data_IF_496179563423
#
_entry.id   IF_496179563423
#
_cell.length_a   1.000
_cell.length_b   1.000
_cell.length_c   1.000
_cell.angle_alpha   90.00
_cell.angle_beta   90.00
_cell.angle_gamma   90.00
#
_symmetry.space_group_name_H-M   'P 1'
#
loop_
_entity.id
_entity.type
_entity.pdbx_description
1 polymer ?
#
# COMPACT_ATOMS: atom_id res chain seq x y z
N UNK A 1 8.42 57.46 8.72
CA UNK A 1 8.20 56.54 9.45
C UNK A 1 6.92 55.55 9.50
N UNK A 2 5.88 56.21 8.79
CA UNK A 2 4.63 55.30 7.99
C UNK A 2 5.30 54.01 6.90
N UNK A 3 6.31 54.48 5.91
CA UNK A 3 6.76 53.25 4.78
C UNK A 3 7.42 52.27 5.80
N UNK A 4 8.17 52.79 6.66
CA UNK A 4 8.95 50.93 7.64
C UNK A 4 8.04 50.07 7.66
N UNK A 5 7.00 50.67 8.48
CA UNK A 5 5.83 49.77 9.07
C UNK A 5 5.17 48.74 8.17
N UNK A 6 4.87 49.38 6.88
CA UNK A 6 4.51 48.46 5.39
C UNK A 6 5.55 47.48 5.33
N UNK A 7 6.83 47.56 5.26
CA UNK A 7 7.79 47.23 4.69
C UNK A 7 7.85 45.79 5.75
N UNK A 8 7.48 46.04 6.82
CA UNK A 8 7.17 44.89 7.80
C UNK A 8 6.10 44.25 7.88
N UNK A 9 5.34 44.27 7.67
CA UNK A 9 3.59 44.10 7.61
C UNK A 9 3.61 43.23 6.82
N UNK A 10 4.10 43.38 5.15
CA UNK A 10 3.97 42.39 4.56
C UNK A 10 4.75 41.20 4.51
N UNK A 11 5.69 40.76 4.72
CA UNK A 11 6.22 39.44 5.39
C UNK A 11 5.74 38.91 5.78
N UNK A 12 5.02 39.74 7.69
CA UNK A 12 4.13 38.57 8.36
C UNK A 12 2.59 38.28 7.74
N UNK A 13 1.54 39.16 6.85
CA UNK A 13 0.95 38.34 6.18
C UNK A 13 0.81 37.29 5.47
N UNK A 14 2.24 37.25 4.43
CA UNK A 14 2.07 36.00 4.09
C UNK A 14 2.85 34.72 4.52
N UNK A 15 3.26 35.23 5.61
CA UNK A 15 3.67 34.27 6.86
C UNK A 15 2.35 33.42 7.44
N UNK A 16 1.50 34.66 7.82
CA UNK A 16 0.33 33.79 7.70
C UNK A 16 -0.30 33.67 7.30
N UNK A 17 -0.57 34.29 6.08
CA UNK A 17 -1.69 33.21 4.83
C UNK A 17 -1.10 32.09 4.33
N UNK A 18 0.68 31.59 4.53
CA UNK A 18 1.26 30.03 4.47
C UNK A 18 1.57 29.76 5.64
N UNK A 19 1.05 29.89 6.69
CA UNK A 19 0.40 29.30 8.05
C UNK A 19 -0.23 28.78 7.89
N UNK A 20 -1.53 29.18 7.11
CA UNK A 20 -3.02 28.34 6.56
C UNK A 20 -2.91 27.21 5.57
N UNK A 21 -1.38 27.46 4.45
CA UNK A 21 -1.59 26.24 3.92
C UNK A 21 -0.46 25.47 3.84
N UNK A 22 0.37 25.35 5.06
CA UNK A 22 1.34 24.21 5.60
C UNK A 22 1.09 23.32 6.95
N UNK A 23 0.13 22.45 6.34
CA UNK A 23 0.32 21.25 7.14
C UNK A 23 0.16 20.78 8.84
N UNK A 24 -0.70 21.19 8.95
CA UNK A 24 -1.39 20.74 10.58
C UNK A 24 -0.85 19.33 10.54
N UNK A 25 0.51 18.62 12.05
CA UNK A 25 0.31 17.63 11.69
C UNK A 25 -1.09 17.17 12.43
N UNK A 26 -1.90 16.18 11.65
CA UNK A 26 -2.84 15.45 12.60
C UNK A 26 -3.97 15.65 12.99
N UNK A 27 -4.41 16.53 12.01
CA UNK A 27 -5.87 17.36 11.70
C UNK A 27 -6.71 16.25 11.53
N UNK A 28 -7.48 15.35 12.38
CA UNK A 28 -8.43 14.31 12.29
C UNK A 28 -9.27 14.48 10.43
N UNK A 29 -8.44 14.09 9.61
CA UNK A 29 -9.22 14.08 8.32
C UNK A 29 -10.45 13.15 8.60
N UNK A 30 -11.68 14.07 7.92
CA UNK A 30 -12.93 13.44 8.43
C UNK A 30 -13.32 12.35 7.13
N UNK A 31 -13.53 11.70 7.52
CA UNK A 31 -14.15 10.07 6.93
C UNK A 31 -15.15 10.71 5.88
N UNK A 32 -15.58 10.45 5.00
CA UNK A 32 -16.40 10.66 4.23
C UNK A 32 -17.79 10.75 4.05
N UNK A 33 -17.83 9.59 5.45
CA UNK A 33 -19.54 9.49 6.03
C UNK A 33 -19.44 10.97 7.35
N UNK A 34 -18.43 11.04 7.65
CA UNK A 34 -18.53 12.37 8.68
C UNK A 34 -18.64 13.58 8.10
N UNK A 35 -17.91 14.12 6.91
CA UNK A 35 -17.92 15.06 6.05
C UNK A 35 -19.39 15.35 5.23
N UNK A 36 -19.91 13.85 4.55
CA UNK A 36 -21.44 14.46 4.12
C UNK A 36 -22.08 14.60 5.16
N UNK A 37 -22.01 14.21 6.41
CA UNK A 37 -23.29 14.12 7.21
C UNK A 37 -22.93 15.61 7.84
N UNK A 38 -21.65 16.45 7.86
CA UNK A 38 -21.82 18.09 8.12
C UNK A 38 -22.17 18.85 6.66
N UNK A 39 -22.06 18.13 5.67
CA UNK A 39 -22.15 18.97 4.02
C UNK A 39 -24.22 18.86 4.43
N UNK A 40 -24.41 18.12 4.26
CA UNK A 40 -26.40 17.69 4.56
C UNK A 40 -26.69 18.73 5.70
N UNK A 41 -25.91 19.11 6.56
CA UNK A 41 -26.57 20.27 7.68
C UNK A 41 -26.42 21.31 7.27
N UNK A 42 -25.66 21.94 5.88
CA UNK A 42 -25.82 23.39 5.43
C UNK A 42 -26.33 23.19 4.20
N UNK A 43 -27.14 23.85 3.82
CA UNK A 43 -27.89 24.13 2.76
C UNK A 43 -27.25 24.73 1.39
N UNK A 44 -26.67 25.35 1.68
CA UNK A 44 -25.89 25.53 0.19
C UNK A 44 -24.78 23.96 -0.20
N UNK A 45 -24.34 23.60 0.93
CA UNK A 45 -23.62 22.16 0.39
C UNK A 45 -24.16 21.01 -0.12
N UNK A 46 -25.50 20.85 0.64
CA UNK A 46 -26.62 19.45 0.51
C UNK A 46 -27.28 19.77 -1.09
N UNK A 47 -27.84 21.45 -1.33
CA UNK A 47 -28.06 21.24 -2.35
C UNK A 47 -27.47 20.74 -3.73
N UNK A 48 -25.86 21.53 -3.87
CA UNK A 48 -24.97 21.27 -4.19
C UNK A 48 -24.40 19.65 -4.39
N UNK A 49 -24.43 19.00 -3.54
CA UNK A 49 -24.22 17.69 -2.75
C UNK A 49 -24.93 16.23 -3.50
N UNK A 50 -26.67 17.05 -3.64
CA UNK A 50 -27.67 16.27 -4.48
C UNK A 50 -27.53 16.75 -5.47
N UNK A 51 -26.84 17.76 -6.12
CA UNK A 51 -27.63 17.92 -7.78
C UNK A 51 -26.16 17.00 -8.17
N UNK A 52 -24.72 17.00 -7.08
CA UNK A 52 -23.63 15.72 -8.13
C UNK A 52 -24.25 14.44 -8.66
N UNK A 53 -24.64 14.33 -7.56
CA UNK A 53 -25.32 12.70 -6.99
C UNK A 53 -26.19 12.09 -8.17
N UNK A 54 -26.96 13.06 -8.85
CA UNK A 54 -28.42 12.95 -9.68
C UNK A 54 -27.57 13.23 -11.26
N UNK A 55 -26.47 13.96 -11.39
CA UNK A 55 -25.70 13.45 -12.48
C UNK A 55 -24.66 12.47 -12.46
N UNK A 56 -24.33 11.94 -11.41
CA UNK A 56 -23.56 10.63 -11.37
C UNK A 56 -24.40 9.29 -11.55
N UNK A 57 -25.56 9.40 -11.18
CA UNK A 57 -26.66 8.54 -11.73
C UNK A 57 -27.51 8.72 -13.24
N UNK A 58 -26.81 9.33 -13.78
CA UNK A 58 -27.35 9.38 -15.43
C UNK A 58 -28.89 9.86 -15.15
N UNK A 59 -29.30 10.08 -14.38
CA UNK A 59 -30.49 10.80 -14.31
C UNK A 59 -30.49 12.50 -14.45
N UNK A 60 -29.76 12.89 -15.99
CA UNK A 60 -30.07 13.73 -16.76
C UNK A 60 -30.93 14.52 -16.96
N UNK A 61 -32.47 13.49 -16.94
CA UNK A 61 -33.51 13.49 -17.21
C UNK A 61 -34.55 14.18 -16.26
N UNK A 62 -34.20 14.18 -14.65
CA UNK A 62 -34.71 15.31 -13.76
C UNK A 62 -34.30 16.71 -13.29
N UNK A 63 -33.54 17.15 -14.40
CA UNK A 63 -32.69 18.27 -14.55
C UNK A 63 -33.76 19.18 -14.82
N UNK A 64 -34.20 19.95 -15.02
CA UNK A 64 -35.33 21.13 -14.91
C UNK A 64 -35.18 21.14 -16.39
N UNK A 65 -36.15 20.95 -17.52
CA UNK A 65 -36.53 21.56 -19.10
C UNK A 65 -35.74 21.57 -19.44
N UNK A 66 -33.81 21.19 -19.45
CA UNK A 66 -32.70 21.88 -20.07
C UNK A 66 -32.29 20.92 -20.45
N UNK A 67 -31.69 21.39 -21.68
CA UNK A 67 -30.69 20.49 -22.75
C UNK A 67 -29.85 19.94 -22.24
N UNK A 68 -29.38 18.64 -22.63
CA UNK A 68 -28.17 17.67 -22.40
C UNK A 68 -26.98 18.59 -21.58
N UNK A 69 -26.55 19.84 -22.82
CA UNK A 69 -25.80 20.54 -22.27
C UNK A 69 -25.70 21.44 -21.12
N UNK A 70 -26.88 22.07 -20.64
CA UNK A 70 -27.25 22.87 -19.47
C UNK A 70 -27.05 21.75 -18.18
N UNK A 71 -27.51 20.77 -18.64
CA UNK A 71 -27.45 19.77 -17.08
C UNK A 71 -25.90 19.40 -16.88
N UNK A 72 -24.95 19.16 -18.16
CA UNK A 72 -23.79 18.93 -18.15
C UNK A 72 -22.91 20.12 -17.14
N UNK A 73 -23.06 21.20 -17.21
CA UNK A 73 -22.39 22.55 -16.73
C UNK A 73 -23.08 23.01 -15.57
N UNK A 74 -24.50 22.46 -15.09
CA UNK A 74 -25.29 22.46 -13.74
C UNK A 74 -24.05 21.15 -13.18
N UNK A 75 -23.91 20.08 -12.96
CA UNK A 75 -22.85 19.16 -12.27
C UNK A 75 -21.84 19.36 -12.32
N UNK A 76 -20.95 20.46 -13.06
CA UNK A 76 -19.75 21.24 -13.04
C UNK A 76 -19.77 21.76 -12.06
N UNK A 77 -20.65 23.20 -11.88
CA UNK A 77 -20.83 23.97 -10.79
C UNK A 77 -20.93 23.65 -10.01
N UNK A 78 -21.84 22.42 -9.44
CA UNK A 78 -22.34 22.15 -8.66
C UNK A 78 -20.97 21.12 -7.74
N UNK A 79 -20.03 20.18 -8.39
CA UNK A 79 -18.76 19.87 -8.43
C UNK A 79 -17.64 21.12 -7.92
N UNK A 80 -17.42 21.99 -8.67
CA UNK A 80 -16.49 22.98 -8.35
C UNK A 80 -16.88 24.16 -7.11
N UNK A 81 -18.41 24.20 -6.55
CA UNK A 81 -19.01 24.78 -5.26
C UNK A 81 -18.05 23.81 -3.96
N UNK A 82 -18.24 22.39 -4.24
CA UNK A 82 -17.91 21.41 -3.37
C UNK A 82 -16.60 21.21 -2.97
N UNK A 83 -15.65 21.65 -3.97
CA UNK A 83 -14.10 21.42 -3.75
C UNK A 83 -13.52 21.90 -2.77
N UNK A 84 -14.34 23.13 -2.49
CA UNK A 84 -13.88 24.39 -1.08
C UNK A 84 -14.18 23.56 0.07
N UNK A 85 -14.99 22.53 0.11
CA UNK A 85 -15.41 21.91 1.17
C UNK A 85 -14.58 20.72 1.28
N UNK A 86 -14.89 20.17 3.44
CA UNK A 86 -14.30 18.91 3.61
C UNK A 86 -14.61 17.94 2.91
N UNK A 87 -15.78 17.64 2.23
CA UNK A 87 -16.47 16.66 1.49
C UNK A 87 -15.21 16.41 0.27
N UNK A 88 -14.31 17.08 -0.45
CA UNK A 88 -13.95 17.21 -1.69
C UNK A 88 -12.88 15.87 -1.37
N UNK A 89 -12.47 16.31 0.20
CA UNK A 89 -10.96 15.87 0.01
C UNK A 89 -11.14 15.26 1.18
N UNK A 90 -12.54 14.37 1.12
CA UNK A 90 -12.44 13.22 2.40
C UNK A 90 -11.67 11.96 1.78
N UNK A 91 -11.94 11.47 2.57
CA UNK A 91 -10.71 9.61 2.36
C UNK A 91 -11.94 8.68 3.46
N UNK A 92 -11.43 7.35 2.88
CA UNK A 92 -11.94 6.06 3.53
C UNK A 92 -10.83 5.52 4.10
N UNK A 93 -11.20 4.68 5.37
CA UNK A 93 -10.27 4.04 6.16
C UNK A 93 -10.80 2.62 5.68
N UNK A 94 -9.67 1.49 5.72
CA UNK A 94 -10.01 0.08 5.32
C UNK A 94 -10.18 -0.77 6.17
N UNK A 95 -11.62 -1.26 6.55
CA UNK A 95 -12.51 -2.51 7.21
C UNK A 95 -13.15 -2.06 8.17
N UNK A 96 -13.38 -0.35 8.16
CA UNK A 96 -14.47 0.79 8.59
C UNK A 96 -16.15 0.24 8.29
N UNK A 97 -16.81 0.44 9.70
CA UNK A 97 -18.27 -0.31 9.87
C UNK A 97 -19.06 0.41 8.08
N UNK A 98 -18.45 1.59 7.97
CA UNK A 98 -19.56 1.97 7.05
C UNK A 98 -18.58 2.16 5.18
N UNK A 99 -17.47 1.40 5.39
CA UNK A 99 -16.49 1.45 4.30
C UNK A 99 -17.74 1.45 2.41
N UNK A 100 -18.76 0.66 2.30
CA UNK A 100 -19.11 0.65 0.99
C UNK A 100 -19.79 2.19 0.75
N UNK A 101 -20.32 2.56 1.85
CA UNK A 101 -20.97 4.06 2.01
C UNK A 101 -20.29 5.14 1.98
N UNK A 102 -18.65 5.10 2.75
CA UNK A 102 -17.96 6.00 2.54
C UNK A 102 -17.12 5.96 0.98
N UNK A 103 -16.89 4.47 0.06
CA UNK A 103 -16.60 4.74 -0.76
C UNK A 103 -17.59 5.03 -2.18
N UNK A 104 -18.66 4.87 -1.75
CA UNK A 104 -19.79 5.27 -2.72
C UNK A 104 -19.71 6.86 -2.93
N UNK A 105 -20.09 7.73 -1.35
CA UNK A 105 -19.72 9.27 -1.91
C UNK A 105 -18.79 9.50 -1.78
N UNK A 106 -17.04 8.78 -2.05
CA UNK A 106 -15.89 9.51 -2.34
C UNK A 106 -16.51 9.48 -3.59
N UNK A 107 -16.83 8.20 -4.66
CA UNK A 107 -16.89 8.13 -6.02
C UNK A 107 -17.88 8.91 -6.89
N UNK A 108 -18.71 9.26 -5.59
CA UNK A 108 -19.67 10.16 -6.39
C UNK A 108 -19.29 11.88 -6.57
N UNK A 109 -17.98 11.77 -5.74
CA UNK A 109 -17.54 12.94 -6.11
C UNK A 109 -16.51 13.44 -7.40
N UNK A 110 -15.71 12.40 -7.80
CA UNK A 110 -14.72 11.85 -8.33
C UNK A 110 -15.34 10.93 -9.90
N UNK A 111 -16.23 10.34 -10.10
CA UNK A 111 -17.12 10.15 -11.12
C UNK A 111 -17.16 10.90 -12.45
N UNK A 112 -17.56 12.68 -11.62
CA UNK A 112 -17.94 13.82 -12.82
C UNK A 112 -16.32 14.37 -13.50
N UNK A 113 -15.38 13.59 -13.03
CA UNK A 113 -14.34 14.04 -13.25
C UNK A 113 -13.29 13.97 -14.63
N UNK A 114 -13.82 12.21 -14.58
CA UNK A 114 -12.93 11.30 -15.49
C UNK A 114 -13.81 10.97 -16.78
N UNK A 115 -12.75 10.94 -17.94
CA UNK A 115 -12.83 10.54 -18.97
C UNK A 115 -11.35 9.48 -18.58
N UNK A 116 -11.65 8.22 -19.28
CA UNK A 116 -10.80 7.14 -19.41
C UNK A 116 -9.26 7.02 -18.82
N UNK A 117 -8.87 7.61 -17.84
CA UNK A 117 -7.65 7.04 -17.31
C UNK A 117 -7.13 6.51 -16.71
N UNK A 118 -6.64 5.49 -16.90
CA UNK A 118 -5.94 4.38 -16.33
C UNK A 118 -5.81 4.21 -14.53
N UNK A 119 -5.20 5.31 -14.08
CA UNK A 119 -5.32 5.84 -13.09
C UNK A 119 -5.88 6.79 -12.18
N UNK A 120 -7.05 5.69 -11.48
CA UNK A 120 -7.81 6.25 -10.80
C UNK A 120 -7.04 6.88 -9.02
N UNK A 121 -6.99 7.95 -9.01
CA UNK A 121 -6.85 8.62 -7.41
C UNK A 121 -7.22 7.21 -5.85
N UNK A 122 -6.62 6.92 -5.30
CA UNK A 122 -6.39 6.42 -4.56
C UNK A 122 -7.88 6.98 -3.32
N UNK A 123 -8.91 6.01 -3.23
CA UNK A 123 -9.87 6.71 -1.96
C UNK A 123 -9.37 6.84 -0.70
N UNK A 124 -8.63 5.68 -0.25
CA UNK A 124 -8.46 5.47 0.63
C UNK A 124 -7.24 6.40 1.63
N UNK A 125 -7.05 6.86 3.03
CA UNK A 125 -5.98 7.49 3.67
C UNK A 125 -4.57 6.48 3.49
N UNK A 126 -3.95 7.48 3.01
CA UNK A 126 -2.31 6.39 3.14
C UNK A 126 -1.64 6.10 4.55
N UNK A 127 -1.70 4.88 4.82
CA UNK A 127 -1.16 4.39 6.31
C UNK A 127 0.12 4.97 6.69
N UNK A 128 0.52 5.16 7.51
CA UNK A 128 1.94 6.09 7.99
C UNK A 128 2.38 4.95 8.71
N UNK A 129 2.41 3.56 8.41
CA UNK A 129 2.97 2.50 9.00
C UNK A 129 3.96 2.18 8.09
N UNK A 130 5.61 2.36 8.77
CA UNK A 130 6.60 1.37 8.00
C UNK A 130 6.56 -0.02 8.09
N UNK A 131 7.33 -0.71 7.31
CA UNK A 131 7.76 -1.81 7.78
C UNK A 131 8.06 -2.67 8.80
N UNK A 132 9.05 -2.08 9.08
CA UNK A 132 9.70 -1.88 10.78
C UNK A 132 8.62 -1.63 11.55
N UNK A 133 7.54 -0.64 11.51
CA UNK A 133 6.13 -0.60 12.64
C UNK A 133 5.32 -2.31 12.38
N UNK A 134 5.44 -2.59 11.57
CA UNK A 134 4.42 -4.38 11.60
C UNK A 134 5.69 -5.17 11.96
N UNK A 135 6.69 -5.07 11.89
CA UNK A 135 8.39 -5.93 12.62
C UNK A 135 8.20 -5.81 13.94
N UNK A 136 8.16 -4.39 14.46
CA UNK A 136 8.97 -3.93 15.99
C UNK A 136 7.68 -4.65 16.73
N UNK A 137 6.20 -5.17 16.38
CA UNK A 137 5.49 -5.24 17.26
C UNK A 137 5.31 -6.96 17.08
N UNK A 138 6.18 -7.68 16.86
CA UNK A 138 6.64 -8.79 17.32
C UNK A 138 7.76 -8.90 18.33
N UNK A 139 7.76 -9.86 18.93
CA UNK A 139 8.25 -10.37 20.32
C UNK A 139 9.43 -11.22 19.06
N UNK A 140 10.45 -10.81 18.40
CA UNK A 140 11.62 -11.73 17.76
C UNK A 140 10.80 -13.01 18.73
N UNK A 141 11.07 -13.84 17.78
CA UNK A 141 11.02 -15.17 18.05
C UNK A 141 12.78 -15.49 17.73
N UNK A 142 13.64 -14.65 18.41
CA UNK A 142 14.86 -14.90 18.51
C UNK A 142 15.08 -16.29 19.59
N UNK A 143 14.42 -17.32 19.09
CA UNK A 143 14.38 -18.57 19.68
C UNK A 143 16.00 -19.33 18.60
N UNK A 144 17.35 -18.73 19.44
CA UNK A 144 18.34 -19.02 18.86
C UNK A 144 18.62 -18.87 16.97
N UNK A 145 19.73 -19.04 16.76
CA UNK A 145 20.20 -19.26 15.12
C UNK A 145 19.96 -20.86 15.36
N UNK A 146 19.43 -21.47 15.77
CA UNK A 146 18.94 -22.76 15.51
C UNK A 146 18.40 -22.59 13.45
N UNK A 147 19.67 -22.90 13.25
CA UNK A 147 19.33 -22.91 11.58
C UNK A 147 17.86 -23.88 11.20
N UNK A 148 16.70 -23.20 11.59
CA UNK A 148 15.64 -23.78 10.85
C UNK A 148 15.41 -24.09 9.86
N UNK A 149 15.95 -25.90 9.73
CA UNK A 149 14.95 -26.44 8.50
C UNK A 149 13.53 -26.58 8.53
N UNK A 150 12.82 -25.72 9.47
CA UNK A 150 11.51 -25.98 8.90
C UNK A 150 10.97 -24.18 8.06
N UNK A 151 9.93 -24.30 7.57
CA UNK A 151 9.43 -23.62 6.30
C UNK A 151 8.56 -22.64 6.84
N UNK A 152 9.10 -21.18 6.82
CA UNK A 152 8.50 -19.80 7.52
C UNK A 152 7.21 -20.13 7.04
N UNK A 153 6.44 -20.46 5.62
CA UNK A 153 4.89 -20.14 5.77
C UNK A 153 4.22 -21.23 7.33
N UNK A 154 5.12 -22.42 7.65
CA UNK A 154 4.48 -23.45 8.42
C UNK A 154 4.42 -22.41 10.18
N UNK A 155 5.50 -22.09 10.14
CA UNK A 155 5.63 -21.20 11.23
C UNK A 155 5.01 -20.03 11.33
N UNK A 156 4.81 -19.06 10.40
CA UNK A 156 3.87 -18.34 10.31
C UNK A 156 2.43 -18.50 10.47
N UNK A 157 1.95 -20.00 10.06
CA UNK A 157 0.68 -20.55 10.44
C UNK A 157 0.92 -21.29 11.79
N UNK A 158 1.93 -21.77 12.44
CA UNK A 158 1.65 -21.86 14.20
C UNK A 158 1.67 -20.21 14.72
N UNK A 159 2.21 -19.41 14.70
CA UNK A 159 1.98 -17.97 14.71
C UNK A 159 0.55 -17.83 15.25
N UNK A 160 -0.18 -17.98 13.86
CA UNK A 160 -1.23 -17.31 14.02
C UNK A 160 -2.15 -18.58 14.60
N UNK A 161 -1.74 -19.42 15.36
CA UNK A 161 -2.73 -20.52 15.50
C UNK A 161 -2.79 -20.45 17.12
N UNK A 162 -1.34 -19.58 17.63
CA UNK A 162 -1.37 -19.30 18.78
C UNK A 162 -1.69 -18.00 19.35
N UNK A 163 -2.22 -16.74 18.17
CA UNK A 163 -2.85 -16.04 17.94
C UNK A 163 -4.81 -16.16 18.42
N UNK A 164 -5.42 -15.67 19.28
CA UNK A 164 -6.95 -16.08 19.35
C UNK A 164 -7.86 -15.53 18.17
N UNK A 165 -7.56 -13.87 18.10
CA UNK A 165 -8.21 -13.23 16.93
C UNK A 165 -7.80 -13.89 15.24
N UNK A 166 -6.33 -14.33 15.22
CA UNK A 166 -5.48 -14.61 14.47
C UNK A 166 -6.68 -16.37 13.65
N UNK A 167 -6.18 -16.84 14.78
CA UNK A 167 -7.12 -18.45 14.82
C UNK A 167 -8.68 -18.48 14.70
N UNK A 168 -9.12 -17.60 14.98
CA UNK A 168 -10.77 -17.12 15.17
C UNK A 168 -10.65 -17.07 13.35
N UNK A 169 -10.52 -16.13 13.17
CA UNK A 169 -10.48 -15.51 11.11
C UNK A 169 -10.50 -16.20 10.54
N UNK A 170 -9.32 -17.10 10.84
CA UNK A 170 -8.19 -18.21 9.96
C UNK A 170 -9.60 -19.11 10.21
N UNK A 171 -9.60 -19.67 10.91
CA UNK A 171 -11.32 -20.57 11.12
C UNK A 171 -12.31 -20.25 10.36
N UNK A 172 -12.88 -18.81 10.49
CA UNK A 172 -13.87 -18.11 9.97
C UNK A 172 -14.19 -18.00 8.60
N UNK A 173 -12.78 -17.84 7.64
CA UNK A 173 -12.52 -17.86 6.07
C UNK A 173 -12.72 -18.96 6.07
N UNK A 174 -11.92 -20.13 6.54
CA UNK A 174 -11.75 -21.73 5.83
C UNK A 174 -12.90 -22.39 5.81
N UNK A 175 -13.78 -22.13 6.91
CA UNK A 175 -15.01 -22.78 6.97
C UNK A 175 -15.91 -22.49 5.63
N UNK A 176 -16.61 -21.03 5.26
CA UNK A 176 -17.15 -21.55 3.87
C UNK A 176 -16.41 -21.61 2.76
N UNK A 177 -14.81 -21.46 2.63
CA UNK A 177 -14.28 -21.84 1.82
C UNK A 177 -14.18 -23.26 1.44
N UNK A 178 -14.13 -24.34 2.52
CA UNK A 178 -13.94 -25.51 2.10
C UNK A 178 -15.07 -26.45 2.42
N UNK A 179 -16.53 -25.76 3.16
CA UNK A 179 -17.71 -26.15 2.67
C UNK A 179 -18.31 -26.35 1.66
N UNK A 180 -18.47 -27.79 0.74
CA UNK A 180 -19.33 -27.87 -0.45
C UNK A 180 -20.74 -27.72 -0.32
N UNK A 181 -21.60 -26.96 -1.28
CA UNK A 181 -22.62 -27.31 -1.25
C UNK A 181 -23.44 -28.07 -2.45
N UNK A 182 -24.38 -29.08 -2.76
CA UNK A 182 -25.00 -29.78 -3.30
C UNK A 182 -25.13 -29.59 -5.17
N UNK A 183 -24.07 -28.54 -5.25
CA UNK A 183 -24.24 -28.11 -7.06
C UNK A 183 -22.30 -26.63 -7.47
N UNK A 184 -22.18 -26.62 -5.98
CA UNK A 184 -20.90 -25.63 -6.01
C UNK A 184 -19.51 -25.93 -4.47
N UNK A 185 -18.49 -26.31 -5.30
CA UNK A 185 -17.56 -26.50 -4.51
C UNK A 185 -17.50 -25.64 -3.17
N UNK A 186 -17.72 -24.69 -3.43
CA UNK A 186 -18.26 -23.69 -1.58
C UNK A 186 -18.97 -22.58 -2.15
N UNK A 187 -19.29 -21.64 -1.01
CA UNK A 187 -20.06 -20.69 -1.36
C UNK A 187 -19.06 -19.77 -1.34
N UNK A 188 -18.44 -19.47 -2.92
CA UNK A 188 -17.19 -18.37 -2.82
C UNK A 188 -17.69 -16.62 -2.34
N UNK A 189 -18.76 -16.17 -2.09
CA UNK A 189 -19.40 -14.44 -1.88
C UNK A 189 -18.99 -15.04 -0.33
N UNK A 190 -19.37 -16.26 0.39
CA UNK A 190 -19.49 -16.19 1.68
C UNK A 190 -17.58 -16.48 2.12
N UNK A 191 -17.32 -16.68 1.50
CA UNK A 191 -15.68 -17.15 1.30
C UNK A 191 -14.90 -15.72 1.19
N UNK A 192 -15.01 -15.31 0.11
CA UNK A 192 -14.90 -13.42 -0.20
C UNK A 192 -15.07 -12.76 1.30
N UNK A 193 -15.94 -12.74 1.62
CA UNK A 193 -16.47 -11.68 2.62
C UNK A 193 -15.85 -12.35 3.83
N UNK A 194 -15.47 -13.08 4.10
CA UNK A 194 -14.55 -13.89 5.28
C UNK A 194 -13.33 -13.58 5.17
N UNK A 195 -12.39 -13.83 4.30
CA UNK A 195 -11.28 -12.93 3.34
C UNK A 195 -10.84 -11.67 3.67
N UNK A 196 -11.63 -10.81 2.91
CA UNK A 196 -11.88 -9.59 3.39
C UNK A 196 -11.70 -9.64 4.93
N UNK A 197 -13.20 -9.68 5.78
CA UNK A 197 -12.39 -9.69 6.98
C UNK A 197 -11.24 -10.29 7.82
N UNK A 198 -10.70 -11.14 7.47
CA UNK A 198 -9.42 -11.51 7.88
C UNK A 198 -8.15 -10.40 7.66
N UNK A 199 -7.88 -10.57 6.46
CA UNK A 199 -7.29 -9.08 6.12
C UNK A 199 -7.40 -7.88 6.53
N UNK A 200 -8.79 -7.34 6.80
CA UNK A 200 -9.19 -6.25 7.70
C UNK A 200 -8.42 -6.24 8.81
N UNK A 201 -8.55 -7.28 9.84
CA UNK A 201 -8.85 -7.33 10.98
C UNK A 201 -7.64 -8.32 11.84
N UNK A 202 -6.96 -8.91 11.49
CA UNK A 202 -6.09 -9.69 11.59
C UNK A 202 -4.30 -8.84 11.59
N UNK A 203 -3.80 -8.65 12.34
CA UNK A 203 -2.64 -7.41 12.59
C UNK A 203 -1.90 -8.20 11.07
N UNK A 204 -1.48 -7.52 10.74
CA UNK A 204 -0.72 -7.71 9.72
C UNK A 204 0.43 -8.72 9.66
N UNK A 205 0.97 -8.45 11.10
CA UNK A 205 2.24 -9.65 11.58
C UNK A 205 1.63 -11.46 11.13
N UNK A 206 0.53 -11.31 11.55
CA UNK A 206 0.32 -12.73 11.43
C UNK A 206 -0.72 -12.91 9.93
N UNK A 207 -1.37 -11.89 9.61
CA UNK A 207 -1.79 -12.27 8.01
C UNK A 207 -0.73 -12.19 7.20
N UNK A 208 0.18 -11.26 7.38
CA UNK A 208 1.44 -11.07 6.29
C UNK A 208 2.54 -11.91 6.31
N UNK A 209 2.57 -12.72 7.70
CA UNK A 209 3.57 -13.53 8.03
C UNK A 209 2.95 -14.94 7.07
N UNK A 210 1.66 -15.25 7.05
CA UNK A 210 1.11 -16.65 6.21
C UNK A 210 0.87 -16.11 4.69
N UNK A 211 0.74 -15.22 4.59
CA UNK A 211 0.52 -14.23 2.56
C UNK A 211 2.18 -14.39 2.38
N UNK A 212 3.10 -13.87 2.58
CA UNK A 212 4.19 -13.30 1.92
C UNK A 212 5.74 -13.96 2.49
N UNK A 213 5.21 -15.17 3.17
CA UNK A 213 6.55 -16.25 3.98
C UNK A 213 7.32 -16.31 2.89
N UNK A 214 8.79 -16.33 3.03
CA UNK A 214 9.67 -16.58 2.02
C UNK A 214 9.64 -17.84 1.73
N UNK A 215 10.60 -18.82 0.99
CA UNK A 215 10.12 -19.97 0.74
C UNK A 215 11.59 -20.86 -0.31
N UNK A 216 11.86 -21.68 0.26
CA UNK A 216 13.34 -22.57 -0.31
C UNK A 216 13.15 -24.10 -1.30
N UNK A 217 11.50 -24.38 -0.53
CA UNK A 217 11.29 -25.93 -1.38
C UNK A 217 9.77 -25.62 -1.66
N UNK A 218 9.42 -26.40 -2.79
CA UNK A 218 8.10 -26.61 -3.19
C UNK A 218 7.01 -26.96 -2.14
N UNK A 219 7.12 -27.43 -1.40
CA UNK A 219 6.34 -27.74 0.11
C UNK A 219 5.78 -26.14 0.45
N UNK A 220 6.63 -25.05 1.08
CA UNK A 220 6.53 -24.07 1.17
C UNK A 220 5.73 -23.10 0.08
N UNK A 221 5.89 -23.60 -1.15
CA UNK A 221 5.64 -22.43 -2.01
C UNK A 221 4.12 -22.70 -2.31
N UNK A 222 3.67 -24.17 -1.91
CA UNK A 222 2.14 -24.65 -2.67
C UNK A 222 1.40 -24.07 -1.25
N UNK A 223 2.34 -24.85 0.18
CA UNK A 223 1.50 -24.00 1.39
C UNK A 223 1.16 -22.46 1.57
N UNK A 224 2.18 -21.56 0.78
CA UNK A 224 1.96 -20.15 0.57
C UNK A 224 0.77 -19.79 -0.37
N UNK A 225 1.20 -20.66 -1.65
CA UNK A 225 -0.05 -20.55 -2.40
C UNK A 225 -1.79 -21.24 -2.10
N UNK A 226 -1.90 -21.72 -1.08
CA UNK A 226 -2.71 -22.67 -0.41
C UNK A 226 -3.37 -21.43 0.61
N UNK A 227 -2.77 -21.04 1.13
CA UNK A 227 -3.11 -19.74 1.98
C UNK A 227 -4.60 -19.58 2.40
N UNK A 228 -5.21 -18.80 0.69
CA UNK A 228 -6.45 -18.37 0.24
C UNK A 228 -7.63 -19.53 0.42
N UNK A 229 -7.05 -20.78 -0.06
CA UNK A 229 -7.95 -22.05 -0.73
C UNK A 229 -8.33 -21.19 -2.09
N UNK A 230 -6.97 -21.52 -3.15
CA UNK A 230 -7.20 -21.02 -4.10
C UNK A 230 -8.66 -21.62 -4.51
N UNK A 231 -8.74 -23.28 -4.65
CA UNK A 231 -9.81 -23.76 -5.15
C UNK A 231 -11.39 -23.16 -5.29
N UNK A 232 -11.53 -22.60 -4.35
CA UNK A 232 -12.63 -21.57 -4.01
C UNK A 232 -12.64 -20.18 -4.43
N UNK A 233 -11.76 -19.53 -3.63
CA UNK A 233 -11.42 -18.01 -3.89
C UNK A 233 -10.57 -17.66 -4.77
N UNK A 234 -10.21 -18.54 -5.87
CA UNK A 234 -9.22 -18.12 -6.68
C UNK A 234 -9.49 -18.68 -8.50
N UNK A 235 -9.40 -19.73 -8.39
CA UNK A 235 -10.26 -20.33 -9.35
C UNK A 235 -11.54 -20.11 -9.71
N UNK A 236 -11.73 -20.79 -11.38
CA UNK A 236 -13.27 -20.82 -11.56
C UNK A 236 -13.29 -21.64 -13.07
N UNK A 237 -14.33 -21.73 -12.97
CA UNK A 237 -14.42 -22.74 -14.54
C UNK A 237 -14.04 -22.71 -15.65
N UNK A 238 -14.07 -20.90 -15.96
CA UNK A 238 -13.33 -20.37 -17.24
C UNK A 238 -12.61 -19.28 -16.42
N UNK A 239 -11.40 -19.01 -17.73
CA UNK A 239 -10.58 -17.62 -17.57
C UNK A 239 -11.17 -16.35 -17.85
N UNK A 240 -12.38 -15.48 -17.60
CA UNK A 240 -11.98 -14.70 -18.66
C UNK A 240 -11.00 -13.71 -18.48
N UNK A 241 -11.71 -12.62 -19.66
CA UNK A 241 -10.85 -11.66 -20.51
C UNK A 241 -10.01 -11.02 -19.56
N UNK A 242 -9.17 -10.33 -18.93
CA UNK A 242 -8.96 -9.45 -17.80
C UNK A 242 -9.34 -8.18 -17.78
N UNK A 243 -9.78 -7.57 -18.72
CA UNK A 243 -10.65 -6.25 -19.29
C UNK A 243 -11.83 -6.22 -18.65
N UNK A 244 -12.69 -7.21 -19.20
CA UNK A 244 -14.09 -7.71 -18.79
C UNK A 244 -14.08 -7.86 -17.20
N UNK A 245 -12.55 -8.22 -16.75
CA UNK A 245 -12.71 -8.73 -14.85
C UNK A 245 -12.30 -7.23 -14.70
N UNK A 246 -11.76 -6.33 -15.12
CA UNK A 246 -11.44 -5.13 -14.41
C UNK A 246 -12.65 -4.59 -14.77
N UNK A 247 -13.28 -4.41 -15.47
CA UNK A 247 -14.99 -3.53 -15.69
C UNK A 247 -15.70 -3.86 -14.96
N UNK A 248 -16.23 -5.54 -14.36
CA UNK A 248 -16.46 -5.75 -13.48
C UNK A 248 -16.18 -5.44 -12.22
N UNK A 249 -14.64 -5.56 -11.56
CA UNK A 249 -14.19 -4.86 -10.32
C UNK A 249 -14.35 -3.01 -10.48
N UNK A 250 -14.93 -2.63 -11.42
CA UNK A 250 -14.93 -1.12 -12.05
C UNK A 250 -16.37 -0.81 -11.31
N UNK A 251 -17.35 -1.73 -11.47
CA UNK A 251 -18.85 -1.79 -11.14
C UNK A 251 -18.90 -1.80 -9.62
N UNK A 252 -17.77 -2.59 -8.82
CA UNK A 252 -18.14 -2.97 -7.54
C UNK A 252 -17.24 -1.60 -6.84
N UNK A 253 -17.87 -0.62 -5.61
CA UNK A 253 -17.44 -0.05 -5.25
C UNK A 253 -15.95 0.06 -4.34
N UNK A 254 -15.65 -1.48 -3.95
CA UNK A 254 -14.93 -2.01 -2.72
C UNK A 254 -14.09 -2.19 -3.98
N UNK A 255 -13.81 -3.46 -5.07
CA UNK A 255 -13.07 -3.70 -5.77
C UNK A 255 -12.56 -2.69 -6.68
N UNK A 256 -13.01 -1.49 -7.41
CA UNK A 256 -12.63 -0.51 -7.46
C UNK A 256 -12.05 0.50 -6.58
N UNK A 257 -11.74 0.40 -5.69
CA UNK A 257 -11.10 1.69 -4.84
C UNK A 257 -9.93 0.65 -4.58
N UNK A 258 -9.91 -0.72 -3.88
CA UNK A 258 -8.74 -1.45 -3.29
C UNK A 258 -8.03 -1.79 -5.03
N UNK A 259 -8.18 -1.77 -6.04
CA UNK A 259 -7.36 -1.87 -7.18
C UNK A 259 -6.62 -0.43 -7.88
N UNK A 260 -7.75 0.46 -7.58
CA UNK A 260 -6.80 2.18 -7.28
C UNK A 260 -5.67 2.19 -6.24
N UNK A 261 -5.72 1.59 -5.22
CA UNK A 261 -5.07 1.34 -4.37
C UNK A 261 -3.65 1.08 -4.70
N UNK A 262 -3.78 -0.55 -4.91
CA UNK A 262 -3.17 -0.89 -6.09
C UNK A 262 -2.33 -0.57 -6.36
N UNK A 263 -2.82 0.33 -7.78
CA UNK A 263 -2.51 1.25 -9.20
C UNK A 263 -1.33 2.23 -8.78
N UNK A 264 -1.89 2.66 -7.18
CA UNK A 264 -1.35 4.16 -6.79
C UNK A 264 -0.01 3.39 -6.14
N UNK A 265 0.29 2.54 -4.84
CA UNK A 265 0.82 2.09 -4.20
C UNK A 265 2.04 1.11 -4.74
N UNK A 266 1.87 0.37 -5.43
CA UNK A 266 2.75 -1.01 -6.01
C UNK A 266 3.51 0.01 -7.37
N UNK A 267 3.41 0.85 -7.49
CA UNK A 267 3.94 1.72 -9.17
C UNK A 267 5.02 1.24 -9.29
N UNK A 268 5.94 0.93 -9.85
CA UNK A 268 7.16 0.62 -10.43
C UNK A 268 7.43 1.66 -10.64
N UNK A 269 9.09 2.01 -10.03
CA UNK A 269 9.70 3.32 -10.81
C UNK A 269 11.38 2.53 -10.63
N UNK A 270 11.97 2.49 -11.96
CA UNK A 270 12.96 2.07 -12.13
C UNK A 270 14.32 2.55 -11.73
N UNK A 271 14.04 3.91 -11.43
CA UNK A 271 14.87 4.69 -11.03
C UNK A 271 14.78 4.96 -9.14
N UNK A 272 14.17 4.41 -8.52
CA UNK A 272 14.15 4.00 -6.73
C UNK A 272 14.93 3.41 -6.86
N UNK A 273 16.02 3.21 -5.88
CA UNK A 273 16.15 2.17 -5.34
C UNK A 273 15.50 0.57 -5.03
N UNK A 274 13.96 1.48 -3.91
CA UNK A 274 13.32 0.27 -3.79
C UNK A 274 12.51 -0.57 -5.17
N UNK A 275 13.00 0.22 -6.19
CA UNK A 275 11.55 -0.10 -7.23
C UNK A 275 10.38 0.51 -7.09
N UNK A 276 9.64 0.82 -6.06
CA UNK A 276 8.69 1.84 -5.59
C UNK A 276 8.70 3.17 -5.75
N UNK A 277 7.34 3.86 -6.65
CA UNK A 277 7.56 5.12 -6.72
C UNK A 277 7.28 5.51 -5.44
N UNK A 278 6.50 5.56 -4.66
CA UNK A 278 6.62 6.23 -2.89
C UNK A 278 7.67 5.66 -2.11
N UNK A 279 8.44 4.54 -2.91
CA UNK A 279 9.60 3.81 -1.80
C UNK A 279 9.08 3.10 -0.13
N UNK A 280 7.43 2.67 -0.41
CA UNK A 280 7.08 2.19 1.15
C UNK A 280 6.13 0.87 0.48
N UNK A 281 7.00 -0.17 0.63
CA UNK A 281 6.24 -1.48 0.63
C UNK A 281 5.35 -2.06 1.41
N UNK A 282 5.54 -1.26 2.81
CA UNK A 282 4.32 -1.94 3.73
C UNK A 282 2.82 -1.12 3.04
N UNK A 283 2.65 -0.04 2.13
CA UNK A 283 1.55 0.64 1.75
C UNK A 283 1.32 -0.37 0.38
N UNK A 284 2.43 -0.61 -0.44
CA UNK A 284 2.25 -1.67 -1.53
C UNK A 284 1.55 -3.47 -0.95
N UNK A 285 2.03 -3.93 0.11
CA UNK A 285 1.36 -5.11 0.22
C UNK A 285 0.22 -4.87 0.90
N UNK A 286 -0.20 -4.07 1.93
CA UNK A 286 -1.41 -3.28 2.19
C UNK A 286 -2.01 -3.41 0.82
N UNK A 287 -2.08 -2.51 -0.41
CA UNK A 287 -2.54 -2.32 -1.19
C UNK A 287 -2.95 -3.78 -1.98
N UNK A 288 -2.28 -4.82 -1.85
CA UNK A 288 -2.06 -6.37 -2.58
C UNK A 288 -2.95 -7.04 -1.86
N UNK A 289 -2.98 -7.31 -1.01
CA UNK A 289 -3.60 -7.70 0.63
C UNK A 289 -5.37 -7.18 0.07
N UNK A 290 -5.27 -6.10 0.13
CA UNK A 290 -6.58 -5.22 0.05
C UNK A 290 -7.66 -5.71 -0.88
N UNK A 291 -6.63 -6.86 -2.59
CA UNK A 291 -7.80 -7.45 -3.45
C UNK A 291 -7.82 -8.45 -2.94
N UNK A 292 -7.60 -9.14 -2.13
CA UNK A 292 -8.06 -10.86 -1.97
C UNK A 292 -9.40 -10.02 -1.18
N UNK A 293 -10.29 -11.62 -1.70
CA UNK A 293 -11.66 -11.28 -1.45
C UNK A 293 -12.39 -10.48 -2.29
N UNK A 294 -12.31 -9.88 -3.05
CA UNK A 294 -12.90 -8.94 -4.21
C UNK A 294 -12.65 -9.79 -5.61
N UNK A 295 -13.41 -9.38 -6.78
CA UNK A 295 -13.67 -9.85 -7.62
C UNK A 295 -12.30 -10.47 -8.37
N UNK A 296 -11.37 -9.07 -8.44
CA UNK A 296 -9.88 -9.20 -8.82
C UNK A 296 -8.76 -9.98 -7.53
N UNK A 297 -8.91 -10.99 -7.43
CA UNK A 297 -8.25 -11.67 -6.48
C UNK A 297 -6.88 -12.11 -6.78
N UNK A 298 -5.70 -11.67 -6.44
CA UNK A 298 -4.70 -11.94 -7.15
C UNK A 298 -4.22 -13.39 -6.40
N UNK A 299 -3.64 -14.26 -6.85
CA UNK A 299 -2.49 -15.71 -6.40
C UNK A 299 -1.36 -15.39 -6.96
N UNK A 300 -0.32 -16.47 -6.65
CA UNK A 300 0.61 -17.05 -6.85
C UNK A 300 0.55 -18.02 -7.96
N UNK A 301 1.10 -17.79 -9.84
CA UNK A 301 0.82 -18.71 -10.44
C UNK A 301 1.54 -19.60 -10.43
N UNK A 302 2.85 -19.75 -10.06
CA UNK A 302 3.64 -20.70 -10.11
C UNK A 302 4.72 -21.07 -8.85
N UNK A 303 5.23 -22.34 -8.66
CA UNK A 303 5.70 -22.42 -7.29
C UNK A 303 7.27 -22.09 -7.43
N UNK A 304 7.85 -21.52 -8.56
CA UNK A 304 9.33 -20.78 -8.74
C UNK A 304 9.48 -19.61 -8.62
N UNK A 305 7.82 -18.46 -8.49
CA UNK A 305 8.70 -17.49 -8.72
C UNK A 305 8.03 -16.34 -7.74
N UNK A 306 7.88 -14.96 -7.54
CA UNK A 306 7.50 -14.55 -6.88
C UNK A 306 5.76 -13.70 -7.80
N UNK A 307 5.65 -14.93 -9.11
CA UNK A 307 4.86 -13.80 -9.81
C UNK A 307 3.57 -14.18 -9.42
N UNK A 308 2.60 -13.09 -9.84
CA UNK A 308 1.06 -13.16 -9.20
C UNK A 308 0.32 -12.57 -10.14
N UNK A 309 -1.17 -13.18 -10.61
CA UNK A 309 -2.23 -12.65 -10.96
C UNK A 309 -3.07 -12.52 -10.66
N UNK A 310 -4.53 -11.72 -11.32
CA UNK A 310 -5.64 -12.58 -10.73
C UNK A 310 -6.02 -13.85 -12.03
N UNK A 311 -7.48 -14.37 -11.34
CA UNK A 311 -7.65 -15.12 -12.58
C UNK A 311 -8.43 -14.47 -13.93
N UNK A 312 -8.14 -14.42 -14.79
CA UNK A 312 -7.75 -13.88 -15.83
C UNK A 312 -6.93 -14.14 -17.23
N UNK A 313 -7.28 -14.08 -18.56
CA UNK A 313 -6.36 -13.75 -19.42
C UNK A 313 -6.31 -13.09 -20.32
N UNK A 314 -5.61 -12.75 -21.33
CA UNK A 314 -6.01 -11.90 -22.53
C UNK A 314 -6.40 -13.10 -23.69
N UNK A 315 -6.60 -13.56 -23.87
CA UNK A 315 -7.35 -14.40 -24.54
C UNK A 315 -8.74 -13.50 -25.18
N UNK A 316 -9.24 -13.28 -26.68
CA UNK A 316 -9.70 -12.54 -26.67
C UNK A 316 -9.94 -10.77 -26.73
N UNK A 317 -9.38 -10.60 -26.79
CA UNK A 317 -8.75 -9.36 -26.51
C UNK A 317 -8.69 -8.44 -27.80
N UNK A 318 -8.47 -8.91 -28.73
CA UNK A 318 -8.76 -7.94 -29.88
C UNK A 318 -7.67 -6.66 -30.04
N UNK A 319 -8.16 -6.14 -30.50
CA UNK A 319 -7.04 -4.71 -30.67
C UNK A 319 -6.46 -4.08 -29.22
N UNK A 320 -7.43 -4.46 -28.00
CA UNK A 320 -6.70 -4.06 -26.65
C UNK A 320 -6.06 -5.17 -25.91
N UNK A 321 -5.26 -5.72 -26.74
CA UNK A 321 -4.49 -6.83 -26.50
C UNK A 321 -3.10 -6.43 -25.80
N UNK A 322 -2.64 -5.10 -25.86
CA UNK A 322 -1.13 -4.44 -25.98
C UNK A 322 -1.68 -4.13 -24.34
N UNK A 323 -2.95 -3.13 -24.08
CA UNK A 323 -3.37 -2.83 -22.65
C UNK A 323 -4.17 -4.21 -21.95
N UNK A 324 -4.32 -5.13 -21.94
CA UNK A 324 -4.39 -6.16 -21.53
C UNK A 324 -3.19 -6.76 -20.87
N UNK A 325 -2.63 -6.57 -21.69
CA UNK A 325 -0.85 -7.68 -21.12
C UNK A 325 -0.32 -6.39 -20.19
N UNK A 326 -0.55 -5.33 -20.41
CA UNK A 326 0.38 -4.10 -19.73
C UNK A 326 -0.38 -4.07 -18.35
N UNK A 327 -2.16 -4.01 -18.50
CA UNK A 327 -2.46 -4.49 -16.80
C UNK A 327 -2.21 -6.27 -16.50
N UNK A 328 -2.24 -6.87 -17.06
CA UNK A 328 -1.89 -8.03 -16.12
C UNK A 328 -0.17 -8.22 -15.57
N UNK A 329 0.33 -7.48 -16.43
CA UNK A 329 1.75 -7.35 -16.29
C UNK A 329 2.30 -6.19 -15.44
N UNK A 330 1.62 -5.54 -14.94
CA UNK A 330 1.42 -4.70 -13.39
C UNK A 330 1.02 -5.58 -12.35
N UNK A 331 0.80 -6.97 -12.10
CA UNK A 331 0.97 -8.07 -11.34
C UNK A 331 2.10 -9.39 -11.20
N UNK A 332 2.45 -9.37 -12.63
CA UNK A 332 3.23 -10.33 -12.94
C UNK A 332 4.53 -10.47 -13.03
N UNK A 333 5.18 -9.01 -13.64
CA UNK A 333 6.20 -8.41 -13.34
C UNK A 333 6.27 -7.23 -12.74
N UNK A 334 6.64 -7.03 -11.61
CA UNK A 334 6.30 -5.66 -11.13
C UNK A 334 7.33 -5.83 -9.75
N UNK A 335 8.25 -5.38 -10.14
CA UNK A 335 9.88 -5.16 -9.47
C UNK A 335 9.28 -4.79 -8.07
N UNK A 336 8.34 -3.55 -7.73
CA UNK A 336 7.89 -2.60 -6.52
C UNK A 336 7.43 -3.97 -5.70
N UNK A 337 6.55 -4.39 -6.10
CA UNK A 337 5.71 -5.75 -5.21
C UNK A 337 6.53 -6.71 -5.32
N UNK A 338 7.65 -7.62 -5.80
CA UNK A 338 8.33 -8.55 -6.35
C UNK A 338 9.22 -8.23 -4.87
N UNK A 339 9.68 -6.47 -4.71
CA UNK A 339 10.28 -6.86 -3.79
C UNK A 339 10.48 -6.10 -2.30
N UNK A 340 8.90 -5.63 -2.09
CA UNK A 340 8.03 -5.71 -1.41
C UNK A 340 7.67 -6.77 -0.63
N UNK A 341 7.44 -8.02 -1.48
CA UNK A 341 7.01 -9.60 -1.05
C UNK A 341 8.58 -10.21 -0.11
N UNK A 342 10.14 -9.91 -1.02
CA UNK A 342 10.90 -10.72 -0.27
C UNK A 342 11.02 -9.84 0.42
N UNK A 343 11.63 -8.29 0.82
CA UNK A 343 12.17 -7.35 2.24
C UNK A 343 11.06 -8.33 3.43
N UNK A 344 10.03 -8.19 3.34
CA UNK A 344 8.96 -8.77 4.17
C UNK A 344 9.38 -9.88 4.70
N UNK A 345 9.76 -11.34 3.59
CA UNK A 345 9.68 -12.58 3.61
C UNK A 345 11.11 -12.75 4.13
N UNK A 346 12.31 -12.10 4.34
CA UNK A 346 13.52 -11.50 4.98
C UNK A 346 13.71 -11.33 6.29
N UNK A 347 12.90 -9.65 6.64
CA UNK A 347 13.06 -9.25 7.50
C UNK A 347 13.66 -8.61 7.77
N UNK A 348 13.95 -7.75 6.08
CA UNK A 348 14.55 -6.92 6.28
C UNK A 348 13.55 -5.85 5.58
N UNK A 349 14.07 -4.50 6.26
CA UNK A 349 13.48 -3.12 5.41
C UNK A 349 14.41 -2.77 4.91
N UNK A 350 14.28 -1.53 4.02
CA UNK A 350 15.38 -0.75 3.23
C UNK A 350 15.29 0.75 3.99
N UNK A 351 16.07 0.47 5.15
CA UNK A 351 16.70 1.64 5.69
C UNK A 351 18.28 1.94 5.24
N UNK A 352 18.32 2.44 3.57
CA UNK A 352 19.26 2.89 3.71
C UNK A 352 19.08 4.41 3.66
N UNK A 353 18.80 5.20 4.88
CA UNK A 353 18.87 6.43 5.14
C UNK A 353 18.77 6.59 6.94
N UNK A 354 19.95 5.97 7.70
CA UNK A 354 20.12 6.67 8.82
C UNK A 354 20.55 7.89 8.48
N UNK A 355 20.14 9.16 9.61
CA UNK A 355 20.39 10.69 9.50
C UNK A 355 21.83 10.42 10.31
N UNK A 356 22.74 10.58 9.46
CA UNK A 356 24.53 10.61 10.03
C UNK A 356 23.65 11.76 11.18
N UNK A 357 23.82 10.85 12.32
CA UNK A 357 24.11 12.17 13.76
C UNK A 357 24.95 13.00 13.23
N UNK A 358 24.87 14.03 13.60
CA UNK A 358 25.72 15.01 13.24
C UNK A 358 26.98 14.93 14.41
N UNK A 359 28.14 14.30 14.01
CA UNK A 359 29.30 14.50 14.37
C UNK A 359 29.50 15.68 15.53
N UNK A 360 29.13 15.38 16.86
CA UNK A 360 30.04 16.32 17.59
C UNK A 360 30.86 16.95 17.59
N UNK A 361 31.16 17.67 16.85
CA UNK A 361 32.58 18.03 16.87
C UNK A 361 32.52 18.77 18.40
N UNK A 362 33.79 18.40 19.47
CA UNK A 362 33.84 18.70 20.51
C UNK A 362 35.11 19.55 20.51
N UNK A 363 34.36 20.65 20.47
CA UNK A 363 35.77 21.90 20.69
C UNK A 363 35.96 22.01 22.04
N UNK A 364 37.65 21.77 22.04
CA UNK A 364 38.85 21.75 23.37
C UNK A 364 38.06 23.04 24.00
N UNK A 365 37.83 23.06 25.34
CA UNK A 365 38.05 24.06 25.80
C UNK A 365 38.56 23.38 27.62
N UNK A 366 39.70 24.03 27.69
CA UNK A 366 40.62 24.33 28.43
C UNK A 366 40.13 24.72 29.94
N UNK A 367 39.66 24.04 31.29
CA UNK A 367 40.14 24.36 32.63
C UNK A 367 40.60 23.05 33.22
N UNK A 368 41.28 23.67 34.11
CA UNK A 368 42.66 22.60 35.17
C UNK A 368 42.06 22.19 36.91
N UNK A 369 42.97 20.90 36.49
CA UNK A 369 43.69 20.50 38.10
C UNK A 369 42.46 19.89 39.28
N UNK A 370 42.57 18.52 39.57
CA UNK A 370 43.03 18.48 40.71
C UNK A 370 43.61 16.31 40.55
N UNK A 371 44.41 16.16 41.44
CA UNK A 371 45.27 15.10 41.95
C UNK A 371 44.26 14.20 42.11
N UNK A 372 44.79 13.01 41.96
CA UNK A 372 44.85 12.08 43.00
C UNK A 372 45.75 10.63 42.19
N UNK A 373 46.67 10.19 42.96
CA UNK A 373 47.96 9.15 42.29
C UNK A 373 46.95 7.43 42.55
N UNK A 374 47.69 6.91 42.26
CA UNK A 374 49.20 6.07 42.03
C UNK A 374 49.63 4.95 40.76
N UNK A 375 50.08 4.48 40.90
CA UNK A 375 50.80 3.22 40.40
C UNK A 375 50.63 2.12 39.85
N UNK A 376 51.18 1.26 38.90
CA UNK A 376 52.19 1.34 38.12
C UNK A 376 52.19 -0.24 37.20
N UNK A 377 53.72 -0.23 36.39
CA UNK A 377 54.44 -0.33 36.25
C UNK A 377 54.81 -0.94 34.45
N UNK A 378 55.41 -0.32 33.60
CA UNK A 378 56.69 -0.99 32.68
C UNK A 378 56.25 -2.06 32.06
N UNK A 379 56.33 -2.15 30.63
CA UNK A 379 57.52 -1.86 29.88
C UNK A 379 58.04 -1.35 28.47
N UNK A 380 58.50 -0.77 27.92
CA UNK A 380 58.66 -0.32 26.73
C UNK A 380 59.74 -1.32 25.90
N UNK A 381 59.50 -1.48 24.54
CA UNK A 381 60.50 -1.19 22.86
C UNK A 381 60.37 -1.28 21.82
N UNK A 382 60.52 -0.68 20.73
CA UNK A 382 60.29 -0.76 19.51
C UNK A 382 61.06 -1.55 18.85
N UNK A 383 61.10 -2.06 17.50
CA UNK A 383 61.49 -1.99 16.09
C UNK A 383 60.87 -1.98 14.69
N UNK A 384 61.16 -1.33 13.42
CA UNK A 384 61.02 -0.97 12.40
C UNK A 384 61.82 -1.28 11.51
N UNK A 385 62.07 -1.88 10.68
CA UNK A 385 62.66 -1.45 8.80
C UNK A 385 61.47 -1.41 8.23
N UNK A 386 61.73 0.00 7.09
CA UNK A 386 61.24 -0.08 6.03
C UNK A 386 62.07 -0.74 5.02
N UNK A 387 61.56 -1.12 3.91
CA UNK A 387 62.14 -1.16 2.23
C UNK A 387 60.74 -1.11 1.44
N UNK A 388 60.56 0.26 0.89
CA UNK A 388 60.35 0.42 -0.53
C UNK A 388 60.55 -1.01 -1.46
N UNK A 389 60.03 -1.50 -2.08
CA UNK A 389 59.75 -0.76 -3.68
C UNK A 389 58.97 -1.75 -4.80
N UNK A 390 58.15 -1.26 -5.50
CA UNK A 390 57.76 -1.57 -6.65
C UNK A 390 58.15 -0.71 -8.06
N UNK A 391 58.81 -1.65 -9.16
CA UNK A 391 57.42 -1.38 -10.05
C UNK A 391 57.20 -2.93 -11.11
N UNK A 392 55.90 -2.69 -11.86
CA UNK A 392 55.25 -2.76 -13.17
C UNK A 392 55.99 -3.74 -14.26
N UNK A 393 54.90 -4.20 -14.29
CA UNK A 393 54.52 -4.88 -16.09
C UNK A 393 54.88 -6.10 -16.98
N UNK A 394 54.44 -6.90 -17.51
CA UNK A 394 54.70 -7.47 -18.38
C UNK A 394 53.84 -8.80 -18.89
N UNK A 395 52.80 -8.67 -20.23
CA UNK A 395 52.00 -9.65 -20.56
C UNK A 395 52.54 -10.86 -21.27
N UNK A 396 51.28 -11.71 -21.39
CA UNK A 396 51.21 -12.98 -22.47
C UNK A 396 50.05 -13.40 -22.89
N UNK A 397 49.42 -12.62 -24.27
CA UNK A 397 48.71 -13.01 -24.99
C UNK A 397 47.63 -14.90 -25.50
N UNK A 398 46.37 -14.50 -25.40
CA UNK A 398 46.17 -15.06 -26.88
C UNK A 398 45.77 -16.33 -27.44
N UNK A 399 44.71 -16.79 -27.97
CA UNK A 399 44.14 -17.69 -28.63
C UNK A 399 42.59 -17.47 -28.47
N UNK A 400 41.71 -17.38 -29.75
CA UNK A 400 41.43 -17.12 -31.45
C UNK A 400 41.07 -16.55 -31.80
#
# INVERSE_FOLDING_TARGET
MFLVLLYFALPLVDVLLSAEVSGLPGGDRLDCVKASDQCLKEQSCSTKFRTLRQCVAGKESNFSRATGLEAKDECRSAMEALKQKSLYNCRCKRGMKKEKNCLRIYWSMYQSLQGNDLLEDSPYEPVNSRLSDIFRLAPMVSVEPVLSKGNNCLDAAKACNLNDTCKRFRSAYITPCTSSTSNEICNKRKCHKALRLFFDKVPPKHSYGMLFCSCRDVACTERRRQTIVPVCSYEDREKPNCLNLQESCKKNYICRSRLADFFTNCQPESRSVSGCLKENYADCLLAYSGLIGTVMTPNYIDSSSLSVAPWCDCSNSGNDEEECKKFLNFFQDNTCLKNAIQAFGNGTDVNVWQPILPVQTTTATTTTASRLRNTGSETTNNEIPSHNDSPACANLQVRE
#
